data_IF_316696410327
#
_entry.id   IF_316696410327
#
_cell.length_a   1.000
_cell.length_b   1.000
_cell.length_c   1.000
_cell.angle_alpha   90.00
_cell.angle_beta   90.00
_cell.angle_gamma   90.00
#
_symmetry.space_group_name_H-M   'P 1'
#
loop_
_entity.id
_entity.type
_entity.pdbx_description
1 polymer ?
#
# COMPACT_ATOMS: atom_id res chain seq x y z
N UNK A 1 -7.20 14.23 13.00
CA UNK A 1 -6.57 13.23 12.45
C UNK A 1 -6.51 13.03 11.18
N UNK A 2 -7.30 13.50 10.33
CA UNK A 2 -6.78 13.15 8.78
C UNK A 2 -5.59 14.32 8.56
N UNK A 3 -5.60 15.32 9.34
CA UNK A 3 -4.31 16.67 8.64
C UNK A 3 -3.05 15.74 8.67
N UNK A 4 -2.81 15.31 9.42
CA UNK A 4 -1.44 14.30 9.45
C UNK A 4 -1.12 13.52 8.76
N UNK A 5 -2.40 12.64 8.15
CA UNK A 5 -2.05 11.82 7.37
C UNK A 5 -1.82 12.47 6.09
N UNK A 6 -2.97 13.74 5.49
CA UNK A 6 -3.29 14.04 4.62
C UNK A 6 -1.53 14.95 4.26
N UNK A 7 -0.94 15.65 5.19
CA UNK A 7 0.32 15.99 4.77
C UNK A 7 1.31 15.09 5.11
N UNK A 8 1.88 13.87 5.47
CA UNK A 8 2.10 13.18 5.14
C UNK A 8 2.45 12.12 3.63
N UNK A 9 1.18 12.11 3.41
CA UNK A 9 0.74 11.42 2.12
C UNK A 9 0.84 12.50 1.07
N UNK A 10 0.95 14.01 1.14
CA UNK A 10 1.62 14.74 -0.11
C UNK A 10 2.82 14.73 0.16
N UNK A 11 3.59 14.79 1.31
CA UNK A 11 5.31 14.48 1.42
C UNK A 11 5.44 13.63 0.53
N UNK A 12 5.19 11.92 0.69
CA UNK A 12 5.30 10.95 0.11
C UNK A 12 5.25 11.19 -1.66
N UNK A 13 3.75 12.12 -2.02
CA UNK A 13 3.85 12.44 -3.29
C UNK A 13 4.77 13.20 -4.09
N UNK A 14 5.03 14.09 -3.39
CA UNK A 14 6.06 15.26 -3.39
C UNK A 14 7.51 14.33 -3.78
N UNK A 15 7.87 13.44 -2.89
CA UNK A 15 9.20 12.54 -3.06
C UNK A 15 9.26 11.60 -4.36
N UNK A 16 7.93 11.55 -4.89
CA UNK A 16 8.12 10.43 -6.15
C UNK A 16 7.84 11.46 -7.48
N UNK A 17 7.55 12.57 -7.13
CA UNK A 17 7.25 13.47 -8.21
C UNK A 17 8.30 13.30 -9.32
N UNK A 18 7.80 13.53 -11.00
CA UNK A 18 8.39 13.47 -11.89
C UNK A 18 9.25 12.16 -12.23
N UNK A 19 9.65 10.71 -10.90
CA UNK A 19 10.16 9.36 -11.50
C UNK A 19 9.54 9.05 -12.95
N UNK A 20 9.95 8.45 -13.79
CA UNK A 20 9.61 8.12 -14.73
C UNK A 20 9.51 6.39 -14.33
N UNK A 21 8.22 5.68 -15.38
CA UNK A 21 7.83 4.44 -15.23
C UNK A 21 9.30 3.57 -14.96
N UNK A 22 10.14 3.53 -15.49
CA UNK A 22 11.68 2.82 -15.29
C UNK A 22 11.78 3.03 -13.91
N UNK A 23 12.15 4.10 -13.28
CA UNK A 23 12.32 4.36 -12.14
C UNK A 23 11.82 3.94 -11.04
N UNK A 24 10.59 4.12 -11.49
CA UNK A 24 8.89 3.57 -10.71
C UNK A 24 9.37 2.08 -10.19
N UNK A 25 9.44 1.53 -11.28
CA UNK A 25 9.83 -0.02 -11.33
C UNK A 25 11.24 -0.81 -10.82
N UNK A 26 12.13 -0.02 -10.96
CA UNK A 26 13.36 -0.21 -11.10
C UNK A 26 13.68 -0.50 -9.49
N UNK A 27 13.73 -1.78 -8.84
CA UNK A 27 14.59 -2.93 -8.07
C UNK A 27 15.91 -2.66 -6.83
N UNK A 28 15.06 -2.48 -5.76
CA UNK A 28 16.55 -2.17 -4.97
C UNK A 28 16.80 -0.66 -4.58
N UNK A 29 15.14 -0.11 -4.42
CA UNK A 29 15.19 1.07 -3.82
C UNK A 29 15.02 0.95 -2.39
N UNK A 30 14.76 -0.15 -1.48
CA UNK A 30 14.72 -0.70 -0.51
C UNK A 30 14.52 -1.80 -0.62
N UNK A 31 15.94 -2.34 -0.05
CA UNK A 31 16.53 -3.68 -0.22
C UNK A 31 15.92 -4.71 -1.59
N UNK A 32 14.81 -5.23 -1.58
CA UNK A 32 14.27 -5.70 -3.30
C UNK A 32 13.40 -5.01 -3.85
N UNK A 33 12.99 -4.43 -3.34
CA UNK A 33 11.19 -3.49 -3.22
C UNK A 33 11.63 -2.39 -4.20
N UNK A 34 11.25 -2.24 -5.57
CA UNK A 34 11.00 -1.24 -6.01
C UNK A 34 10.20 0.10 -5.57
N UNK A 35 9.87 1.38 -5.57
CA UNK A 35 9.13 2.16 -5.47
C UNK A 35 7.39 1.55 -5.52
N UNK A 36 7.46 1.11 -7.15
CA UNK A 36 6.06 0.63 -7.08
C UNK A 36 5.46 -0.69 -6.11
N UNK A 37 6.54 -1.73 -5.30
CA UNK A 37 6.24 -2.09 -4.47
C UNK A 37 6.08 -1.31 -2.92
N UNK A 38 6.53 -0.36 -3.15
CA UNK A 38 6.23 0.29 -1.53
C UNK A 38 4.65 0.68 -1.83
N UNK A 39 4.26 1.44 -2.99
CA UNK A 39 3.04 1.63 -3.28
C UNK A 39 2.22 0.80 -2.78
N UNK A 40 2.42 -0.60 -3.58
CA UNK A 40 1.17 -1.49 -3.24
C UNK A 40 1.30 -2.22 -2.41
N UNK A 41 2.12 -2.06 -1.44
CA UNK A 41 2.03 -2.07 0.09
C UNK A 41 1.28 -1.34 0.96
N UNK A 42 1.57 -0.29 0.75
CA UNK A 42 0.63 1.29 1.12
C UNK A 42 -1.08 0.82 0.87
N UNK A 43 -1.35 0.42 -0.60
CA UNK A 43 -2.79 0.50 -1.31
C UNK A 43 -3.36 -0.43 -0.28
N UNK A 44 -2.16 -1.70 -0.20
CA UNK A 44 -2.79 -3.11 0.28
C UNK A 44 -3.32 -3.05 1.93
N UNK A 45 -2.45 -2.62 2.82
CA UNK A 45 -2.71 -2.10 4.44
C UNK A 45 -4.14 -0.63 4.08
N UNK A 46 -4.17 0.15 3.40
CA UNK A 46 -5.52 0.88 3.50
C UNK A 46 -6.20 0.39 2.90
N UNK A 47 -6.59 -0.87 1.63
CA UNK A 47 -7.35 -1.61 1.65
C UNK A 47 -8.21 -2.66 2.71
N UNK A 48 -7.53 -2.93 3.29
CA UNK A 48 -7.39 -3.87 4.71
C UNK A 48 -8.19 -2.98 5.66
N UNK A 49 -7.96 -1.69 5.63
CA UNK A 49 -8.62 -0.73 6.78
C UNK A 49 -9.72 -0.55 6.04
N UNK A 50 -9.94 -0.25 5.05
CA UNK A 50 -11.37 -0.09 4.60
C UNK A 50 -12.39 -1.09 5.07
N UNK A 51 -11.49 -2.18 4.87
CA UNK A 51 -12.70 -3.21 4.76
C UNK A 51 -12.73 -3.64 6.34
N UNK A 52 -12.09 -3.15 7.58
CA UNK A 52 -12.35 -3.41 9.02
C UNK A 52 -12.92 -2.32 9.16
N UNK A 53 -13.12 -1.15 8.76
CA UNK A 53 -13.96 -0.40 8.91
C UNK A 53 -15.63 -0.48 8.58
N UNK A 54 -15.60 -0.96 7.08
CA UNK A 54 -16.72 -1.33 6.54
C UNK A 54 -17.21 -2.24 7.20
N UNK A 55 -16.34 -3.01 7.81
CA UNK A 55 -17.69 -4.54 8.80
C UNK A 55 -17.73 -3.93 9.82
N UNK A 56 -16.73 -3.33 10.90
CA UNK A 56 -17.16 -2.02 12.30
C UNK A 56 -18.34 -1.24 11.81
N UNK A 57 -18.50 -0.99 10.93
CA UNK A 57 -19.83 -0.25 10.33
C UNK A 57 -21.19 -1.24 10.17
N UNK A 58 -21.15 -1.97 9.68
CA UNK A 58 -22.18 -3.28 9.68
C UNK A 58 -22.22 -3.89 11.32
N UNK A 59 -21.75 -3.62 12.25
CA UNK A 59 -22.23 -4.09 13.28
C UNK A 59 -21.25 -5.56 13.41
N UNK A 60 -20.64 -5.74 12.39
CA UNK A 60 -19.69 -7.42 12.65
C UNK A 60 -18.37 -7.12 13.02
N UNK A 61 -18.50 -8.39 13.69
CA UNK A 61 -17.00 -8.19 14.23
C UNK A 61 -15.68 -8.69 13.10
N UNK A 62 -14.88 -7.41 13.25
CA UNK A 62 -14.24 -7.43 12.16
C UNK A 62 -13.12 -8.86 12.01
N UNK A 63 -12.83 -9.11 10.87
CA UNK A 63 -11.70 -10.41 10.52
C UNK A 63 -10.77 -10.09 9.08
N UNK A 64 -10.02 -9.46 9.14
CA UNK A 64 -9.13 -8.66 8.59
C UNK A 64 -7.57 -8.87 8.85
N UNK A 65 -6.70 -8.73 8.03
CA UNK A 65 -5.05 -9.15 8.45
C UNK A 65 -4.69 -8.56 8.86
N UNK A 66 -5.34 -6.97 9.10
CA UNK A 66 -5.34 -5.90 10.51
C UNK A 66 -5.11 -6.53 11.76
N UNK A 67 -5.96 -7.69 12.16
CA UNK A 67 -5.84 -8.41 13.55
C UNK A 67 -5.05 -9.09 13.56
N UNK A 68 -4.53 -9.88 12.52
CA UNK A 68 -3.36 -11.28 12.79
C UNK A 68 -2.26 -11.22 13.83
N UNK A 69 -1.92 -9.99 13.63
CA UNK A 69 -0.42 -10.03 14.33
C UNK A 69 0.55 -10.35 13.60
N UNK A 70 0.79 -10.94 12.54
CA UNK A 70 1.51 -11.50 11.42
C UNK A 70 2.17 -10.40 10.47
N UNK A 71 2.89 -9.50 11.01
CA UNK A 71 2.87 -8.23 9.97
C UNK A 71 4.08 -8.59 9.12
N UNK A 72 5.03 -9.24 9.26
CA UNK A 72 5.82 -9.70 8.43
C UNK A 72 5.81 -10.49 7.75
N UNK A 73 4.83 -11.70 7.96
CA UNK A 73 4.59 -12.59 7.35
C UNK A 73 3.68 -12.19 6.40
N UNK A 74 2.70 -11.47 6.47
CA UNK A 74 1.77 -10.51 5.21
C UNK A 74 2.19 -9.62 4.65
N UNK A 75 3.45 -9.07 5.13
CA UNK A 75 4.23 -8.20 4.50
C UNK A 75 5.24 -8.75 2.95
N UNK A 76 5.03 -9.82 3.26
CA UNK A 76 6.13 -10.90 2.21
C UNK A 76 4.68 -11.53 1.25
N UNK A 77 3.73 -11.72 1.79
CA UNK A 77 2.65 -12.27 1.50
C UNK A 77 1.84 -11.19 0.01
N UNK A 78 1.95 -9.88 0.56
CA UNK A 78 1.16 -8.81 -0.01
C UNK A 78 2.59 -8.67 -1.18
N UNK A 79 4.20 -8.23 -1.04
CA UNK A 79 4.98 -7.94 -1.77
C UNK A 79 4.93 -9.14 -2.53
N UNK A 80 4.76 -10.63 -2.63
CA UNK A 80 4.96 -11.68 -3.70
C UNK A 80 3.69 -11.61 -4.25
N UNK A 81 2.30 -11.44 -4.19
CA UNK A 81 1.17 -10.96 -4.67
C UNK A 81 1.30 -9.60 -5.74
N UNK A 82 1.81 -8.77 -5.19
CA UNK A 82 1.94 -7.62 -6.06
C UNK A 82 3.17 -7.44 -6.93
N UNK A 83 4.30 -8.20 -6.75
CA UNK A 83 5.37 -8.02 -7.51
C UNK A 83 5.79 -8.15 -9.06
N UNK A 84 4.48 -9.24 -9.43
CA UNK A 84 4.64 -9.06 -11.17
C UNK A 84 3.47 -8.11 -11.50
N UNK A 85 2.31 -7.72 -10.94
CA UNK A 85 1.33 -6.28 -11.06
C UNK A 85 1.84 -5.19 -11.82
N UNK A 86 1.56 -5.04 -12.56
CA UNK A 86 2.01 -3.65 -14.00
C UNK A 86 2.00 -2.57 -13.12
N UNK A 87 2.58 -1.22 -13.03
CA UNK A 87 2.70 -0.07 -12.62
C UNK A 87 1.36 0.59 -12.59
N UNK A 88 0.69 0.84 -13.95
CA UNK A 88 -0.50 1.27 -13.58
C UNK A 88 -2.07 0.85 -13.12
N UNK A 89 -2.06 -0.51 -12.93
CA UNK A 89 -2.66 -1.15 -11.74
C UNK A 89 -1.94 -0.96 -10.27
N UNK A 90 -1.03 -0.65 -9.99
CA UNK A 90 -0.72 -0.55 -8.72
C UNK A 90 -0.83 0.96 -8.33
N UNK A 91 -0.90 2.03 -9.44
CA UNK A 91 -1.01 3.19 -9.78
C UNK A 91 -3.06 3.52 -9.17
N UNK A 92 -3.58 2.88 -10.01
CA UNK A 92 -4.85 3.06 -9.73
C UNK A 92 -5.52 2.68 -8.37
N UNK A 93 -4.77 1.46 -8.13
CA UNK A 93 -5.06 0.96 -6.78
C UNK A 93 -4.89 1.98 -5.57
N UNK A 94 -3.68 2.51 -5.59
CA UNK A 94 -3.29 3.42 -4.88
C UNK A 94 -4.29 4.76 -4.78
N UNK A 95 -4.38 5.33 -5.65
CA UNK A 95 -5.54 6.14 -5.85
C UNK A 95 -6.73 6.22 -5.13
N UNK A 96 -7.49 4.93 -5.50
CA UNK A 96 -8.59 4.66 -5.10
C UNK A 96 -9.58 4.89 -6.19
#
# INVERSE_FOLDING_TARGET
MTQALNEERSKFLKSIEGLSDEQMTEKGVIDEWSIKDVLAHIATWESEMVTFIAQMKQGKKPRTNLMSGKVEELNAEFYKSNKNRPLDRILADFHG
#
